data_IF_754710398113
#
_entry.id   IF_754710398113
#
_cell.length_a   1.000
_cell.length_b   1.000
_cell.length_c   1.000
_cell.angle_alpha   90.00
_cell.angle_beta   90.00
_cell.angle_gamma   90.00
#
_symmetry.space_group_name_H-M   'P 1'
#
loop_
_entity.id
_entity.type
_entity.pdbx_description
1 polymer ?
#
# COMPACT_ATOMS: atom_id res chain seq x y z
N UNK A 1 6.48 -37.53 -11.55
CA UNK A 1 6.56 -37.29 -12.66
C UNK A 1 7.10 -35.92 -12.82
N UNK A 2 8.32 -35.73 -14.00
CA UNK A 2 9.25 -34.22 -13.75
C UNK A 2 8.89 -33.71 -14.91
N UNK A 3 8.47 -31.90 -15.12
CA UNK A 3 8.36 -31.32 -16.02
C UNK A 3 9.27 -30.33 -16.01
N UNK A 4 9.93 -30.44 -17.06
CA UNK A 4 10.94 -28.73 -17.08
C UNK A 4 10.52 -28.10 -18.19
N UNK A 5 10.35 -26.89 -18.47
CA UNK A 5 9.95 -25.67 -19.36
C UNK A 5 11.48 -24.71 -19.50
N UNK A 6 11.38 -24.25 -20.59
CA UNK A 6 12.52 -23.53 -20.74
C UNK A 6 12.00 -22.64 -21.34
N UNK A 7 12.05 -21.30 -21.33
CA UNK A 7 11.40 -20.02 -21.89
C UNK A 7 12.39 -19.28 -22.57
N UNK A 8 12.25 -18.34 -23.73
CA UNK A 8 13.59 -17.20 -24.24
C UNK A 8 12.28 -16.28 -24.69
N UNK A 9 12.64 -15.05 -24.59
CA UNK A 9 11.90 -14.15 -25.30
C UNK A 9 12.71 -13.14 -25.43
N UNK A 10 12.56 -11.98 -26.81
CA UNK A 10 13.43 -10.97 -26.76
C UNK A 10 12.58 -10.08 -27.33
N UNK A 11 12.25 -8.71 -26.61
CA UNK A 11 11.47 -7.86 -27.16
C UNK A 11 11.92 -6.39 -27.74
N UNK A 12 11.79 -5.56 -28.94
CA UNK A 12 12.24 -4.10 -28.96
C UNK A 12 11.07 -3.53 -29.18
N UNK A 13 11.37 -2.10 -27.88
CA UNK A 13 10.36 -1.24 -27.65
C UNK A 13 10.70 0.25 -28.24
N UNK A 14 9.85 1.00 -28.92
CA UNK A 14 10.23 2.05 -29.57
C UNK A 14 10.10 3.40 -28.46
N UNK A 15 9.96 2.71 -27.47
CA UNK A 15 9.90 3.98 -26.32
C UNK A 15 10.99 4.35 -25.57
N UNK A 16 11.78 3.59 -25.64
CA UNK A 16 13.43 3.45 -25.95
C UNK A 16 14.75 4.05 -26.05
N UNK A 17 15.69 4.31 -25.94
CA UNK A 17 16.84 5.04 -26.79
C UNK A 17 16.95 4.22 -27.70
N UNK A 18 17.76 4.23 -28.61
CA UNK A 18 18.02 2.99 -29.98
C UNK A 18 18.84 1.92 -29.68
N UNK A 19 19.79 2.68 -28.35
CA UNK A 19 21.01 1.57 -28.33
C UNK A 19 20.07 0.75 -26.87
N UNK A 20 18.84 0.98 -26.59
CA UNK A 20 18.45 0.18 -25.05
C UNK A 20 17.34 -0.92 -25.87
N UNK A 21 16.70 -0.44 -26.96
CA UNK A 21 15.49 -0.90 -27.28
C UNK A 21 15.34 -2.20 -27.29
N UNK A 22 16.04 -3.17 -27.45
CA UNK A 22 16.32 -4.72 -27.47
C UNK A 22 16.39 -5.45 -25.98
N UNK A 23 15.92 -5.86 -25.35
CA UNK A 23 16.24 -6.54 -24.28
C UNK A 23 15.92 -8.17 -24.11
N UNK A 24 16.27 -9.18 -23.96
CA UNK A 24 16.21 -10.39 -23.63
C UNK A 24 15.93 -11.03 -22.45
N UNK A 25 14.62 -11.84 -22.10
CA UNK A 25 14.71 -12.24 -20.91
C UNK A 25 14.68 -14.00 -21.27
N UNK A 26 15.63 -14.87 -20.07
CA UNK A 26 15.31 -16.12 -20.44
C UNK A 26 14.14 -16.79 -19.10
N UNK A 27 13.96 -17.63 -19.34
CA UNK A 27 13.31 -18.28 -17.73
C UNK A 27 13.10 -19.85 -17.92
N UNK A 28 13.64 -20.49 -16.74
CA UNK A 28 13.43 -21.90 -16.51
C UNK A 28 12.47 -22.16 -15.12
N UNK A 29 11.91 -23.50 -15.31
CA UNK A 29 11.04 -23.76 -14.08
C UNK A 29 11.01 -25.00 -14.46
N UNK A 30 11.47 -26.16 -13.19
CA UNK A 30 10.84 -27.38 -13.28
C UNK A 30 10.28 -27.47 -11.72
N UNK A 31 9.34 -28.87 -12.23
CA UNK A 31 8.14 -29.16 -11.38
C UNK A 31 8.56 -30.73 -11.11
N UNK A 32 7.85 -31.27 -10.10
CA UNK A 32 8.44 -32.75 -9.55
C UNK A 32 7.01 -32.97 -8.97
N UNK A 33 6.15 -33.72 -9.55
CA UNK A 33 4.82 -34.54 -8.44
C UNK A 33 5.21 -35.39 -8.35
N UNK A 34 5.75 -35.66 -6.70
CA UNK A 34 6.85 -37.00 -6.39
C UNK A 34 5.43 -37.70 -5.55
N UNK A 35 4.23 -37.19 -4.92
CA UNK A 35 3.24 -38.01 -4.86
C UNK A 35 2.75 -39.19 -5.37
N UNK A 36 3.03 -39.45 -7.16
CA UNK A 36 3.00 -40.61 -7.48
C UNK A 36 3.67 -41.50 -7.40
N UNK A 37 4.90 -41.05 -7.19
CA UNK A 37 6.18 -42.14 -6.55
C UNK A 37 5.65 -42.97 -5.02
N UNK A 38 5.45 -42.10 -4.23
CA UNK A 38 5.11 -42.26 -2.81
C UNK A 38 3.67 -42.98 -2.03
N UNK A 39 2.27 -43.02 -3.80
CA UNK A 39 1.38 -43.40 -3.65
C UNK A 39 0.78 -44.49 -2.28
N UNK A 40 1.88 -45.89 -2.72
CA UNK A 40 1.36 -47.08 -2.02
C UNK A 40 2.01 -47.22 -0.71
N UNK A 41 3.36 -46.24 -0.37
CA UNK A 41 3.96 -45.97 1.07
C UNK A 41 3.19 -44.88 2.04
N UNK A 42 2.54 -43.77 0.95
CA UNK A 42 2.16 -42.37 2.05
C UNK A 42 0.17 -42.43 1.69
N UNK A 43 -0.52 -43.02 1.73
CA UNK A 43 -1.66 -43.14 0.92
C UNK A 43 -2.69 -42.36 2.01
N UNK A 44 -2.19 -41.48 3.01
CA UNK A 44 -3.00 -40.30 3.62
C UNK A 44 -1.97 -38.65 3.07
N UNK A 45 -1.05 -38.86 2.35
CA UNK A 45 -0.78 -37.68 1.14
C UNK A 45 -1.37 -37.93 -0.21
N UNK A 46 -2.24 -37.30 -0.42
CA UNK A 46 -2.93 -37.06 -1.91
C UNK A 46 -2.76 -36.62 -2.86
N UNK A 47 -2.10 -35.61 -2.99
CA UNK A 47 -0.81 -34.85 -3.41
C UNK A 47 0.12 -34.51 -3.09
N UNK A 48 1.16 -34.40 -4.14
CA UNK A 48 2.71 -33.94 -3.90
C UNK A 48 3.70 -33.04 -4.73
N UNK A 49 3.38 -31.64 -4.83
CA UNK A 49 4.68 -31.23 -5.98
C UNK A 49 5.23 -30.44 -5.43
N UNK A 50 6.78 -30.44 -5.80
CA UNK A 50 7.53 -29.20 -5.49
C UNK A 50 7.81 -28.49 -6.95
N UNK A 51 8.61 -27.54 -6.88
CA UNK A 51 8.25 -26.36 -8.15
C UNK A 51 9.69 -25.49 -7.81
N UNK A 52 10.22 -25.07 -8.64
CA UNK A 52 11.82 -24.37 -8.32
C UNK A 52 11.35 -23.40 -10.16
N UNK A 53 11.34 -21.89 -10.13
CA UNK A 53 11.52 -21.38 -11.25
C UNK A 53 12.50 -20.01 -11.12
N UNK A 54 13.29 -19.90 -12.11
CA UNK A 54 14.37 -18.91 -12.64
C UNK A 54 13.74 -18.68 -13.65
N UNK A 55 14.14 -16.56 -13.72
CA UNK A 55 13.65 -16.65 -15.03
C UNK A 55 14.09 -14.77 -14.70
N UNK A 56 13.93 -14.27 -15.75
CA UNK A 56 13.79 -12.80 -16.15
C UNK A 56 12.98 -12.28 -17.10
N UNK A 57 12.44 -11.01 -16.77
CA UNK A 57 11.32 -10.40 -17.00
C UNK A 57 11.86 -8.85 -17.48
N UNK A 58 11.79 -8.42 -18.96
CA UNK A 58 11.77 -6.76 -19.11
C UNK A 58 10.56 -6.26 -18.71
N UNK A 59 10.92 -4.79 -18.51
CA UNK A 59 9.22 -4.02 -19.01
C UNK A 59 10.20 -2.60 -19.47
N UNK A 60 8.97 -1.87 -20.88
CA UNK A 60 10.21 -0.97 -21.32
C UNK A 60 9.38 0.73 -20.53
N UNK A 61 9.87 1.58 -20.85
CA UNK A 61 9.65 3.04 -20.36
C UNK A 61 7.76 2.89 -21.18
N UNK A 62 6.91 4.26 -20.32
CA UNK A 62 6.47 4.32 -20.94
C UNK A 62 6.51 5.63 -22.24
N UNK A 63 5.56 5.90 -23.17
CA UNK A 63 5.83 6.74 -24.21
C UNK A 63 6.31 8.23 -23.82
N UNK A 64 7.09 8.89 -24.48
CA UNK A 64 7.83 10.11 -24.69
C UNK A 64 8.42 10.69 -22.94
N UNK A 65 8.99 9.26 -22.48
CA UNK A 65 10.03 9.50 -21.72
C UNK A 65 11.61 9.41 -21.68
N UNK A 66 11.38 9.55 -22.84
CA UNK A 66 13.43 10.14 -23.40
C UNK A 66 13.35 11.07 -24.04
N UNK A 67 12.18 11.85 -23.94
CA UNK A 67 12.30 13.56 -24.31
C UNK A 67 11.31 14.56 -23.70
N UNK A 68 11.54 15.77 -23.88
CA UNK A 68 10.82 16.89 -23.42
C UNK A 68 9.66 16.95 -24.21
N UNK A 69 8.32 16.76 -24.19
CA UNK A 69 7.40 17.04 -25.25
C UNK A 69 6.07 18.15 -24.79
N UNK A 70 5.46 19.20 -26.16
CA UNK A 70 4.37 20.00 -25.47
C UNK A 70 3.71 19.02 -25.06
N UNK A 71 2.76 19.58 -23.71
CA UNK A 71 1.32 19.75 -23.29
C UNK A 71 0.36 20.51 -23.48
N UNK A 72 -0.73 20.50 -24.07
CA UNK A 72 -1.62 21.29 -24.44
C UNK A 72 -1.50 22.29 -22.80
N UNK A 73 -1.62 23.53 -23.22
CA UNK A 73 -1.25 24.64 -22.03
C UNK A 73 -2.52 24.65 -21.35
N UNK A 74 -2.27 24.49 -19.75
CA UNK A 74 -3.51 24.95 -18.55
C UNK A 74 -2.54 25.52 -18.14
N UNK A 75 -3.73 26.81 -17.61
CA UNK A 75 -3.15 27.65 -16.45
C UNK A 75 -3.99 27.91 -15.23
N UNK A 76 -3.59 27.11 -14.32
CA UNK A 76 -3.81 27.76 -12.48
C UNK A 76 -3.37 28.41 -12.01
N UNK A 77 -4.04 29.27 -11.30
CA UNK A 77 -3.38 30.45 -10.90
C UNK A 77 -3.26 30.23 -9.00
N UNK A 78 -4.74 29.31 -8.96
CA UNK A 78 -4.84 29.23 -7.77
C UNK A 78 -5.12 28.19 -6.83
N UNK A 79 -5.41 27.01 -7.81
CA UNK A 79 -6.19 25.76 -7.38
C UNK A 79 -8.02 25.57 -7.41
N UNK A 80 -8.69 26.72 -8.03
CA UNK A 80 -9.79 26.58 -7.71
C UNK A 80 -10.37 27.33 -9.28
N UNK A 81 -9.77 27.71 -10.28
CA UNK A 81 -9.82 28.33 -11.43
C UNK A 81 -9.08 27.28 -12.81
N UNK A 82 -9.11 26.83 -13.22
CA UNK A 82 -8.33 26.08 -14.73
C UNK A 82 -8.51 27.20 -15.62
N UNK A 83 -7.78 28.08 -16.71
CA UNK A 83 -8.27 28.44 -17.78
C UNK A 83 -7.57 27.29 -18.57
N UNK A 84 -8.39 26.57 -19.72
CA UNK A 84 -7.98 25.37 -20.38
C UNK A 84 -7.30 26.22 -21.78
N UNK A 85 -7.09 25.46 -22.50
CA UNK A 85 -6.83 26.40 -24.10
C UNK A 85 -7.42 24.65 -25.10
N UNK A 86 -8.16 24.67 -25.97
CA UNK A 86 -8.40 26.46 -26.88
C UNK A 86 -8.83 27.60 -25.76
N UNK A 87 -8.78 28.18 -25.57
CA UNK A 87 -9.09 29.47 -24.65
C UNK A 87 -10.45 29.13 -25.42
N UNK A 88 -11.80 29.35 -24.59
CA UNK A 88 -12.91 29.54 -25.10
C UNK A 88 -13.52 30.36 -25.99
N UNK A 89 -13.00 31.66 -25.35
CA UNK A 89 -13.84 33.24 -25.85
C UNK A 89 -12.95 33.48 -27.57
N UNK A 90 -11.85 32.81 -27.74
CA UNK A 90 -10.83 33.73 -28.99
C UNK A 90 -10.39 32.48 -29.07
N UNK A 91 -10.76 30.98 -28.96
CA UNK A 91 -9.78 29.81 -29.83
C UNK A 91 -8.41 29.77 -29.86
N UNK A 92 -8.16 31.00 -29.20
CA UNK A 92 -6.18 30.90 -28.90
C UNK A 92 -6.06 29.40 -27.78
N UNK A 93 -4.80 28.87 -29.02
CA UNK A 93 -4.27 27.73 -28.27
C UNK A 93 -2.81 28.12 -27.63
N UNK A 94 -2.19 27.43 -26.67
CA UNK A 94 -1.27 27.58 -25.77
C UNK A 94 -0.65 26.32 -25.71
N UNK A 95 1.00 26.19 -25.57
CA UNK A 95 1.23 24.86 -25.34
C UNK A 95 2.51 25.25 -24.40
N UNK A 96 2.72 24.37 -23.69
CA UNK A 96 3.74 24.11 -22.27
C UNK A 96 4.71 23.05 -22.67
N UNK A 97 5.66 23.39 -22.46
CA UNK A 97 6.82 22.07 -22.26
C UNK A 97 6.57 21.35 -21.06
N UNK A 98 6.91 19.98 -20.63
CA UNK A 98 6.29 19.44 -19.86
C UNK A 98 7.50 19.81 -18.88
N UNK A 99 7.08 19.75 -17.46
CA UNK A 99 8.18 19.86 -16.02
C UNK A 99 8.67 18.96 -15.57
N UNK A 100 9.12 17.48 -16.51
CA UNK A 100 10.01 16.73 -16.28
C UNK A 100 10.65 16.27 -17.85
N UNK A 101 11.71 16.14 -17.14
CA UNK A 101 13.03 16.18 -18.12
C UNK A 101 13.08 14.67 -18.43
N UNK A 102 13.20 14.32 -20.09
CA UNK A 102 13.52 13.60 -20.62
C UNK A 102 14.71 12.34 -20.31
N UNK A 103 14.99 11.75 -20.24
CA UNK A 103 16.68 10.82 -20.21
C UNK A 103 16.44 10.05 -21.79
N UNK A 104 17.69 10.19 -22.31
CA UNK A 104 18.71 9.96 -23.36
C UNK A 104 18.67 8.37 -22.90
N UNK A 105 19.40 8.33 -21.81
CA UNK A 105 20.11 7.08 -21.71
C UNK A 105 19.16 6.02 -21.06
N UNK A 106 17.47 6.30 -21.26
CA UNK A 106 16.96 4.99 -20.57
C UNK A 106 16.78 3.57 -21.00
N UNK A 107 17.03 2.97 -19.84
CA UNK A 107 17.30 1.51 -20.36
C UNK A 107 15.87 0.88 -19.55
N UNK A 108 15.35 -0.35 -20.03
CA UNK A 108 14.42 -1.01 -19.67
C UNK A 108 14.84 -1.76 -18.52
N UNK A 109 13.53 -2.05 -17.77
CA UNK A 109 13.70 -2.22 -16.55
C UNK A 109 14.00 -4.19 -16.59
N UNK A 110 14.34 -4.10 -15.65
CA UNK A 110 15.03 -6.39 -15.74
C UNK A 110 15.03 -6.08 -14.37
N UNK A 111 13.77 -7.53 -14.35
CA UNK A 111 13.56 -8.35 -12.92
C UNK A 111 14.09 -9.47 -12.67
N UNK A 112 15.07 -10.28 -12.00
CA UNK A 112 14.99 -11.34 -12.12
C UNK A 112 14.62 -11.93 -11.08
N UNK A 113 14.26 -12.88 -10.99
CA UNK A 113 13.22 -14.23 -10.06
C UNK A 113 13.53 -15.07 -9.89
N UNK A 114 14.07 -15.68 -8.43
CA UNK A 114 13.63 -17.07 -8.12
C UNK A 114 13.12 -17.76 -7.27
N UNK A 115 12.07 -18.61 -7.60
CA UNK A 115 10.95 -18.86 -6.84
C UNK A 115 11.01 -20.75 -6.28
N UNK A 116 10.87 -20.95 -5.20
CA UNK A 116 10.73 -22.41 -4.60
C UNK A 116 9.02 -22.41 -4.05
N UNK A 117 8.23 -23.67 -4.63
CA UNK A 117 7.20 -23.44 -3.80
C UNK A 117 7.06 -25.20 -3.82
N UNK A 118 5.95 -25.62 -3.28
CA UNK A 118 5.52 -26.68 -2.55
C UNK A 118 3.90 -26.79 -2.47
N UNK A 119 3.28 -27.97 -3.51
CA UNK A 119 1.93 -28.30 -2.83
C UNK A 119 1.85 -29.44 -2.09
N UNK A 120 1.01 -29.20 -1.49
CA UNK A 120 0.73 -30.45 -0.85
C UNK A 120 -0.78 -30.79 -0.62
N UNK A 121 -1.30 -31.81 -0.59
CA UNK A 121 -2.50 -32.08 -0.14
C UNK A 121 -2.50 -33.59 0.89
N UNK A 122 -3.65 -33.56 1.70
CA UNK A 122 -3.57 -34.59 2.96
C UNK A 122 -5.09 -35.07 3.41
N UNK A 123 -5.25 -36.47 3.64
CA UNK A 123 -6.25 -37.01 4.00
C UNK A 123 -7.68 -36.38 2.82
N UNK A 124 -7.30 -37.07 1.55
CA UNK A 124 -8.55 -36.77 0.98
C UNK A 124 -9.03 -35.90 0.64
N UNK A 125 -7.77 -34.74 0.27
CA UNK A 125 -7.56 -33.20 -0.09
C UNK A 125 -8.41 -32.11 1.64
N UNK A 126 -8.55 -32.53 2.27
CA UNK A 126 -9.53 -32.46 3.65
C UNK A 126 -8.17 -31.48 3.92
N UNK A 127 -7.13 -31.41 3.43
CA UNK A 127 -5.85 -30.21 4.48
C UNK A 127 -5.35 -30.33 2.70
N UNK A 128 -5.19 -28.78 2.39
CA UNK A 128 -4.16 -28.60 1.22
C UNK A 128 -3.25 -27.04 1.55
N UNK A 129 -2.22 -27.43 1.32
CA UNK A 129 -0.98 -26.25 1.24
C UNK A 129 -0.33 -25.93 0.21
N UNK A 130 -0.57 -24.44 0.09
CA UNK A 130 0.05 -23.87 -1.60
C UNK A 130 1.68 -23.03 -0.49
N UNK A 131 2.50 -23.62 -0.84
CA UNK A 131 3.84 -22.63 0.15
C UNK A 131 4.92 -22.04 -1.21
N UNK A 132 4.89 -20.51 -0.66
CA UNK A 132 5.75 -20.32 -1.85
C UNK A 132 6.91 -19.22 -1.35
N UNK A 133 8.09 -19.69 -1.81
CA UNK A 133 9.42 -18.37 -1.19
C UNK A 133 9.93 -17.76 -2.61
N UNK A 134 9.92 -16.51 -2.25
CA UNK A 134 10.23 -15.66 -3.69
C UNK A 134 11.78 -15.25 -3.03
N UNK A 135 12.54 -14.63 -4.50
CA UNK A 135 13.72 -13.71 -4.25
C UNK A 135 13.71 -12.79 -5.37
N UNK A 136 13.04 -11.69 -5.49
CA UNK A 136 12.81 -10.97 -6.77
C UNK A 136 14.06 -9.86 -6.28
N UNK A 137 14.59 -9.24 -7.48
CA UNK A 137 15.55 -8.26 -7.92
C UNK A 137 15.10 -7.69 -9.02
N UNK A 138 14.63 -6.42 -8.89
CA UNK A 138 14.56 -5.26 -10.13
C UNK A 138 15.31 -4.35 -10.12
N UNK A 139 16.19 -4.06 -11.23
CA UNK A 139 17.08 -3.47 -11.73
C UNK A 139 16.56 -2.51 -12.94
N UNK A 140 17.09 -1.15 -12.36
CA UNK A 140 17.07 -0.03 -13.51
C UNK A 140 15.80 0.41 -13.85
N UNK A 141 14.85 0.52 -12.33
CA UNK A 141 13.42 0.52 -12.25
C UNK A 141 13.29 2.19 -12.57
N UNK A 142 12.47 2.54 -13.30
CA UNK A 142 12.10 3.66 -14.14
C UNK A 142 11.06 4.40 -13.43
N UNK A 143 11.64 5.88 -12.96
CA UNK A 143 10.85 6.63 -12.65
C UNK A 143 11.04 8.08 -12.73
N UNK A 144 10.47 8.68 -11.61
CA UNK A 144 10.54 9.86 -11.77
C UNK A 144 11.24 10.93 -10.12
N UNK A 145 12.28 11.27 -10.28
CA UNK A 145 12.94 12.02 -9.08
C UNK A 145 12.57 13.53 -9.47
N UNK A 146 12.29 14.03 -8.24
CA UNK A 146 12.24 15.31 -8.08
C UNK A 146 13.77 16.25 -8.66
N UNK A 147 13.91 17.27 -9.24
CA UNK A 147 15.29 17.84 -9.65
C UNK A 147 14.91 19.55 -9.20
N UNK A 148 16.42 19.71 -8.77
CA UNK A 148 15.89 21.27 -8.48
C UNK A 148 15.34 22.16 -9.49
N UNK A 149 14.29 23.11 -8.75
CA UNK A 149 13.25 23.86 -10.11
C UNK A 149 14.51 25.24 -10.73
N UNK A 150 15.75 25.05 -10.31
CA UNK A 150 16.15 25.98 -11.39
C UNK A 150 17.19 25.52 -12.64
N UNK A 151 16.93 24.20 -12.53
CA UNK A 151 17.20 23.39 -14.04
C UNK A 151 16.09 23.62 -14.78
N UNK A 152 14.57 24.64 -14.70
CA UNK A 152 13.23 24.45 -15.48
C UNK A 152 13.07 23.30 -15.55
N UNK A 153 13.09 22.58 -14.53
CA UNK A 153 12.29 21.14 -14.85
C UNK A 153 11.81 20.98 -13.30
N UNK A 154 10.76 20.22 -13.03
CA UNK A 154 10.16 19.71 -11.59
C UNK A 154 10.71 18.26 -10.70
N UNK A 155 10.59 17.69 -11.98
CA UNK A 155 11.21 16.03 -12.05
C UNK A 155 12.44 15.46 -13.43
N UNK A 156 12.65 14.57 -13.22
CA UNK A 156 13.69 13.83 -14.28
C UNK A 156 13.07 12.24 -14.52
N UNK A 157 12.90 11.79 -15.79
CA UNK A 157 12.97 10.51 -16.04
C UNK A 157 14.37 9.68 -15.38
N UNK A 158 14.48 8.84 -14.94
CA UNK A 158 15.73 7.93 -14.71
C UNK A 158 15.52 6.62 -14.15
N UNK A 159 16.48 5.87 -14.33
CA UNK A 159 16.49 4.72 -13.78
C UNK A 159 17.19 3.94 -12.83
N UNK A 160 16.14 4.51 -11.75
CA UNK A 160 16.12 4.09 -10.03
C UNK A 160 17.13 2.78 -9.96
N UNK A 161 17.99 2.76 -9.03
CA UNK A 161 19.08 1.53 -9.10
C UNK A 161 18.86 0.18 -8.78
N UNK A 162 18.45 -0.26 -7.92
CA UNK A 162 18.35 -1.81 -7.60
C UNK A 162 17.43 -1.99 -6.38
N UNK A 163 16.09 -2.36 -6.55
CA UNK A 163 15.33 -3.16 -5.73
C UNK A 163 15.19 -5.07 -5.01
N UNK A 164 15.48 -5.02 -4.32
CA UNK A 164 15.02 -6.38 -3.68
C UNK A 164 13.57 -6.68 -3.22
N UNK A 165 12.76 -7.42 -3.27
CA UNK A 165 11.60 -8.09 -2.44
C UNK A 165 11.81 -9.45 -2.68
N UNK A 166 11.85 -10.37 -1.47
CA UNK A 166 12.36 -11.55 -0.93
C UNK A 166 10.77 -11.95 -0.04
N UNK A 167 10.14 -13.22 -0.10
CA UNK A 167 9.09 -12.56 0.68
C UNK A 167 8.47 -14.35 0.47
N UNK A 168 7.55 -15.00 1.38
CA UNK A 168 6.79 -16.24 1.62
C UNK A 168 5.25 -15.99 1.44
N UNK A 169 4.76 -16.56 0.62
CA UNK A 169 3.34 -16.80 0.20
C UNK A 169 2.83 -17.82 0.73
N UNK A 170 1.65 -18.19 1.97
CA UNK A 170 1.31 -19.08 1.88
C UNK A 170 -0.14 -19.36 1.40
N UNK A 171 -0.62 -20.27 1.18
CA UNK A 171 -1.87 -20.84 1.04
C UNK A 171 -2.89 -22.28 1.93
N UNK A 172 -3.59 -21.51 2.96
CA UNK A 172 -3.95 -23.32 3.83
C UNK A 172 -5.54 -23.08 3.67
N UNK A 173 -5.74 -24.53 2.82
CA UNK A 173 -7.11 -24.71 2.93
C UNK A 173 -7.44 -25.88 3.89
N UNK A 174 -8.39 -26.33 4.69
CA UNK A 174 -9.17 -26.95 5.61
C UNK A 174 -10.56 -27.31 5.46
N UNK A 175 -10.99 -28.27 5.27
CA UNK A 175 -12.15 -29.17 5.46
C UNK A 175 -12.29 -29.82 6.76
N UNK A 176 -12.17 -28.96 8.28
CA UNK A 176 -12.12 -29.62 9.43
C UNK A 176 -13.11 -30.92 9.45
N UNK A 177 -14.87 -30.82 9.22
CA UNK A 177 -16.03 -31.03 8.89
C UNK A 177 -16.37 -31.41 7.69
N UNK A 178 -16.79 -32.50 7.16
CA UNK A 178 -17.17 -33.14 5.97
C UNK A 178 -18.38 -34.00 6.79
N UNK A 179 -19.77 -34.14 6.67
CA UNK A 179 -20.47 -34.92 6.70
C UNK A 179 -21.79 -34.91 5.54
N UNK A 180 -22.76 -35.61 5.39
CA UNK A 180 -23.48 -35.81 4.55
C UNK A 180 -24.54 -34.34 4.25
N UNK A 181 -24.95 -33.74 5.61
CA UNK A 181 -25.92 -32.46 5.93
C UNK A 181 -24.84 -31.15 5.51
N UNK A 182 -23.55 -31.54 7.03
CA UNK A 182 -23.08 -30.49 7.18
C UNK A 182 -21.60 -30.20 6.76
N UNK A 183 -20.95 -29.18 5.94
CA UNK A 183 -19.71 -28.62 5.29
C UNK A 183 -19.27 -27.73 6.23
N UNK A 184 -17.58 -27.82 6.32
CA UNK A 184 -17.37 -26.59 6.86
C UNK A 184 -15.71 -26.33 6.02
N UNK A 185 -15.71 -25.51 5.75
CA UNK A 185 -13.93 -24.83 4.80
C UNK A 185 -13.64 -24.13 5.01
N UNK A 186 -12.27 -23.66 5.73
CA UNK A 186 -11.45 -22.80 6.27
C UNK A 186 -10.50 -22.62 4.89
N UNK A 187 -10.39 -21.28 4.35
CA UNK A 187 -9.15 -20.95 3.43
C UNK A 187 -8.29 -19.60 4.79
N UNK A 188 -7.19 -19.67 4.49
CA UNK A 188 -6.30 -19.22 5.42
C UNK A 188 -5.16 -18.97 4.53
N UNK A 189 -5.00 -17.61 3.62
CA UNK A 189 -3.93 -16.92 2.99
C UNK A 189 -2.91 -16.12 4.10
N UNK A 190 -1.56 -16.31 3.71
CA UNK A 190 -1.08 -15.34 4.50
C UNK A 190 0.50 -14.84 3.22
N UNK A 191 0.84 -13.94 3.71
CA UNK A 191 1.56 -12.84 2.62
C UNK A 191 2.59 -11.81 3.63
N UNK A 192 4.08 -12.19 3.64
CA UNK A 192 5.14 -11.40 4.24
C UNK A 192 5.84 -10.81 2.82
N UNK A 193 5.66 -10.06 2.34
CA UNK A 193 7.28 -8.90 1.53
C UNK A 193 7.83 -8.64 2.55
N UNK A 194 9.74 -8.58 2.51
CA UNK A 194 10.69 -8.03 2.61
C UNK A 194 11.74 -7.45 1.46
N UNK A 195 10.88 -5.97 1.43
CA UNK A 195 11.41 -5.16 0.73
C UNK A 195 12.98 -4.43 0.86
N UNK A 196 13.81 -4.19 -0.13
CA UNK A 196 14.64 -3.77 0.45
C UNK A 196 15.53 -2.86 -1.32
N UNK A 197 15.97 -1.49 -0.72
CA UNK A 197 16.83 -0.47 -2.22
C UNK A 197 18.37 -1.10 -1.16
N UNK A 198 18.49 -1.79 -2.60
CA UNK A 198 19.98 -2.27 -2.46
C UNK A 198 21.47 -1.07 -3.29
N UNK A 199 20.70 -0.11 -3.99
CA UNK A 199 21.73 0.89 -4.88
C UNK A 199 20.87 1.61 -5.17
N UNK A 200 21.22 2.63 -5.26
CA UNK A 200 20.35 4.15 -5.97
C UNK A 200 21.05 4.77 -6.90
N UNK A 201 21.41 5.33 -7.89
CA UNK A 201 22.50 6.04 -8.60
C UNK A 201 23.10 6.89 -7.95
N UNK A 202 24.92 6.83 -8.57
CA UNK A 202 25.57 7.51 -7.50
C UNK A 202 25.26 9.33 -7.27
N UNK A 203 24.31 10.12 -8.12
CA UNK A 203 24.22 11.19 -8.13
C UNK A 203 23.26 11.41 -6.93
N UNK A 204 22.75 10.54 -6.09
CA UNK A 204 22.12 11.11 -5.11
C UNK A 204 22.16 10.51 -3.76
N UNK A 205 23.46 10.41 -3.39
CA UNK A 205 24.13 9.99 -2.48
C UNK A 205 23.65 9.02 -1.29
N UNK A 206 22.95 8.19 -2.05
CA UNK A 206 22.28 6.85 -1.36
C UNK A 206 20.72 7.41 -0.26
N UNK A 207 20.34 8.26 -1.11
CA UNK A 207 18.73 9.16 -0.85
C UNK A 207 18.14 9.41 -1.80
N UNK A 208 16.86 9.45 -2.30
CA UNK A 208 16.51 9.82 -3.27
C UNK A 208 14.81 10.42 -2.81
N UNK A 209 14.38 11.49 -3.04
CA UNK A 209 13.09 11.69 -2.70
C UNK A 209 11.86 11.12 -3.39
N UNK A 210 10.57 10.32 -2.92
CA UNK A 210 9.58 9.95 -4.42
C UNK A 210 8.53 11.03 -3.90
N UNK A 211 8.29 11.73 -2.76
CA UNK A 211 7.41 12.42 -2.74
C UNK A 211 7.48 13.43 -1.63
N UNK A 212 7.36 14.43 -1.76
CA UNK A 212 7.27 15.75 -0.77
C UNK A 212 5.94 16.20 -0.22
N UNK A 213 5.45 16.46 0.95
CA UNK A 213 4.67 17.19 1.19
C UNK A 213 4.82 18.30 1.86
N UNK A 214 4.26 19.69 2.03
CA UNK A 214 4.44 20.72 2.46
C UNK A 214 3.97 21.57 3.71
N UNK A 215 4.27 20.16 4.20
CA UNK A 215 4.05 19.80 5.96
C UNK A 215 5.29 19.74 6.59
N UNK A 216 6.24 19.49 6.36
CA UNK A 216 7.35 18.70 6.94
C UNK A 216 7.70 16.90 7.26
N UNK A 217 7.12 16.73 5.81
CA UNK A 217 6.79 14.75 5.76
C UNK A 217 7.57 14.94 4.33
N UNK A 218 8.05 13.66 4.02
CA UNK A 218 8.84 12.80 2.70
C UNK A 218 8.88 11.54 2.50
N UNK A 219 8.17 11.01 1.54
CA UNK A 219 8.64 9.47 1.49
C UNK A 219 9.99 9.49 0.47
N UNK A 220 10.86 8.53 1.10
CA UNK A 220 12.26 8.35 0.41
C UNK A 220 12.40 7.08 0.49
N UNK A 221 13.15 6.66 -1.10
CA UNK A 221 13.46 5.91 -0.93
C UNK A 221 15.55 6.19 -0.55
N UNK A 222 15.79 5.09 0.34
CA UNK A 222 17.01 4.87 1.08
C UNK A 222 17.91 3.89 1.25
N UNK A 223 18.99 4.12 0.44
CA UNK A 223 20.00 2.77 0.56
C UNK A 223 20.11 2.02 2.04
N UNK A 224 20.08 0.67 1.31
CA UNK A 224 20.15 -0.54 3.08
C UNK A 224 18.68 -0.08 3.78
N UNK A 225 17.75 0.27 3.37
CA UNK A 225 16.31 0.91 4.05
C UNK A 225 15.15 -0.10 2.70
N UNK A 226 14.03 -0.09 3.41
CA UNK A 226 12.61 -0.29 2.88
C UNK A 226 12.63 0.82 1.76
N UNK A 227 12.33 0.31 0.64
CA UNK A 227 11.56 1.25 -0.43
C UNK A 227 9.95 2.01 0.34
N UNK A 228 10.44 3.59 0.69
CA UNK A 228 9.05 4.65 0.95
C UNK A 228 9.32 4.37 2.15
N UNK A 229 10.29 4.84 2.92
CA UNK A 229 10.41 5.49 4.30
C UNK A 229 9.84 6.84 4.11
N UNK A 230 8.82 6.91 5.26
CA UNK A 230 8.84 8.21 6.26
C UNK A 230 9.62 8.80 6.87
N UNK A 231 9.82 9.96 6.34
CA UNK A 231 10.98 11.02 7.28
C UNK A 231 9.92 12.34 7.31
N UNK A 232 9.81 12.89 8.49
CA UNK A 232 9.16 13.91 9.12
C UNK A 232 9.94 14.90 10.40
N UNK A 233 9.31 15.83 10.46
CA UNK A 233 9.52 16.83 11.86
C UNK A 233 8.94 15.77 13.03
N UNK A 234 9.88 15.75 14.22
CA UNK A 234 9.08 15.67 15.00
C UNK A 234 9.33 16.72 16.45
N UNK A 235 8.62 17.06 17.11
CA UNK A 235 8.86 17.66 18.50
C UNK A 235 10.33 17.13 19.38
N UNK A 236 11.15 18.09 19.55
CA UNK A 236 12.34 18.26 19.77
C UNK A 236 12.14 17.64 21.56
N UNK A 237 12.69 16.83 22.04
CA UNK A 237 13.19 16.35 23.44
C UNK A 237 14.45 16.60 23.66
N UNK A 238 14.43 16.89 25.54
CA UNK A 238 15.45 16.58 25.90
C UNK A 238 16.05 15.05 26.44
N UNK A 239 17.05 14.86 27.05
CA UNK A 239 17.61 13.35 27.25
C UNK A 239 16.69 12.90 28.23
N UNK A 240 15.39 13.47 28.80
CA UNK A 240 14.24 12.63 30.23
C UNK A 240 13.16 12.77 28.90
N UNK A 241 12.87 12.93 27.49
CA UNK A 241 11.81 12.67 26.88
C UNK A 241 11.04 13.79 27.16
N UNK A 242 11.56 14.87 27.71
CA UNK A 242 10.36 16.20 28.05
C UNK A 242 10.15 16.84 26.45
N UNK A 243 9.51 17.57 26.17
CA UNK A 243 9.21 18.24 24.92
C UNK A 243 9.72 19.88 25.30
N UNK A 244 10.96 20.01 24.38
CA UNK A 244 11.30 21.39 24.44
C UNK A 244 10.32 22.57 23.47
N UNK A 245 10.02 23.47 24.08
CA UNK A 245 8.82 24.51 23.86
C UNK A 245 9.97 25.85 23.81
N UNK A 246 9.29 26.84 22.75
CA UNK A 246 9.49 28.31 22.29
C UNK A 246 9.22 28.88 23.62
N UNK A 247 9.63 30.08 23.04
CA UNK A 247 8.84 31.33 23.82
C UNK A 247 7.44 31.33 24.05
N UNK A 248 6.42 31.12 23.30
CA UNK A 248 5.07 31.21 23.70
C UNK A 248 4.66 29.93 24.16
N UNK A 249 4.94 28.59 24.41
CA UNK A 249 5.00 27.45 24.71
C UNK A 249 4.58 26.81 24.01
N UNK A 250 5.17 26.65 22.33
CA UNK A 250 4.74 25.83 21.36
C UNK A 250 6.04 24.42 21.61
N UNK A 251 5.73 23.48 21.13
CA UNK A 251 6.66 22.69 20.91
C UNK A 251 7.39 22.89 19.38
N UNK A 252 9.41 22.67 19.83
CA UNK A 252 10.03 23.44 18.80
C UNK A 252 10.09 21.71 17.88
N UNK A 253 10.07 21.96 16.73
CA UNK A 253 10.60 20.96 15.74
C UNK A 253 12.38 20.28 15.92
N UNK A 254 12.66 19.14 15.53
CA UNK A 254 14.29 18.79 15.47
C UNK A 254 14.44 19.63 14.25
N UNK A 255 15.92 19.95 13.90
CA UNK A 255 16.16 20.60 13.15
C UNK A 255 16.51 19.81 11.49
N UNK A 256 16.13 19.08 11.91
CA UNK A 256 15.94 18.16 10.46
C UNK A 256 15.19 16.70 10.81
N UNK A 257 14.80 16.17 9.40
CA UNK A 257 13.73 15.38 9.57
C UNK A 257 14.07 14.21 10.06
N UNK A 258 13.48 13.35 10.23
CA UNK A 258 13.92 11.76 11.31
C UNK A 258 12.82 10.59 10.84
N UNK A 259 13.86 9.44 10.32
CA UNK A 259 12.85 8.40 10.32
C UNK A 259 11.61 7.71 11.14
N UNK A 260 10.73 7.63 10.67
CA UNK A 260 9.46 7.40 11.33
C UNK A 260 9.16 6.18 11.09
N UNK A 261 9.25 5.61 9.75
CA UNK A 261 8.90 4.23 9.39
C UNK A 261 8.32 4.17 8.26
N UNK A 262 7.50 3.05 7.63
CA UNK A 262 7.54 2.35 5.84
C UNK A 262 6.35 2.21 5.81
N UNK A 263 6.29 2.63 4.54
CA UNK A 263 4.87 2.45 3.68
C UNK A 263 4.46 1.12 3.91
N UNK A 264 5.14 -0.12 4.10
CA UNK A 264 5.21 -1.05 3.66
C UNK A 264 4.39 -2.04 5.15
N UNK A 265 3.61 -3.00 4.34
CA UNK A 265 2.97 -3.73 5.76
C UNK A 265 4.17 -4.91 6.02
N UNK A 266 4.17 -5.25 7.22
CA UNK A 266 4.93 -6.38 7.76
C UNK A 266 4.26 -7.96 7.57
N UNK A 267 2.94 -7.87 7.56
CA UNK A 267 2.21 -9.10 6.49
C UNK A 267 0.55 -8.82 6.05
N UNK A 268 0.49 -9.59 5.18
CA UNK A 268 -1.04 -9.44 5.29
C UNK A 268 -1.75 -11.07 4.88
N UNK A 269 -2.90 -10.95 5.39
CA UNK A 269 -3.73 -12.60 5.86
C UNK A 269 -5.17 -11.97 5.50
N UNK A 270 -5.92 -13.48 5.02
CA UNK A 270 -6.95 -13.71 4.78
C UNK A 270 -7.42 -14.94 4.92
N UNK A 271 -8.59 -14.51 5.88
CA UNK A 271 -9.34 -15.98 6.67
C UNK A 271 -10.72 -15.77 5.99
N UNK A 272 -10.74 -17.04 5.00
CA UNK A 272 -12.57 -17.06 4.35
C UNK A 272 -12.77 -18.37 5.11
N UNK A 273 -14.33 -18.29 5.50
CA UNK A 273 -14.97 -19.61 6.35
C UNK A 273 -15.98 -20.13 5.26
N UNK A 274 -16.66 -20.75 5.08
CA UNK A 274 -17.96 -21.14 4.42
C UNK A 274 -18.38 -22.57 5.35
N UNK A 275 -19.61 -22.03 5.29
CA UNK A 275 -20.03 -23.27 6.09
C UNK A 275 -21.64 -23.44 5.02
N UNK A 276 -21.64 -25.16 4.88
CA UNK A 276 -22.95 -25.44 4.36
C UNK A 276 -23.85 -26.49 5.33
N UNK A 277 -24.91 -25.89 5.41
CA UNK A 277 -26.06 -26.84 6.24
C UNK A 277 -26.85 -27.17 5.42
N UNK A 278 -26.95 -28.34 4.93
CA UNK A 278 -28.05 -28.74 4.26
C UNK A 278 -28.23 -28.36 3.06
N UNK A 279 -29.42 -27.23 2.61
CA UNK A 279 -29.77 -26.52 1.62
C UNK A 279 -29.13 -24.73 2.19
N UNK A 280 -28.76 -24.72 3.39
CA UNK A 280 -28.23 -23.60 3.53
C UNK A 280 -26.59 -23.35 3.35
N UNK A 281 -25.89 -21.95 3.26
CA UNK A 281 -24.68 -21.95 3.48
C UNK A 281 -24.17 -20.34 3.80
N UNK A 282 -23.58 -20.09 4.56
CA UNK A 282 -22.97 -19.16 5.39
C UNK A 282 -21.18 -18.94 4.93
N UNK A 283 -21.21 -17.93 4.14
CA UNK A 283 -19.29 -17.39 3.71
C UNK A 283 -19.20 -16.29 4.94
N UNK A 284 -18.42 -16.35 5.44
CA UNK A 284 -17.52 -14.70 5.76
C UNK A 284 -16.10 -14.81 5.73
N UNK A 285 -15.72 -13.32 4.99
CA UNK A 285 -14.28 -13.28 4.94
C UNK A 285 -13.29 -12.51 5.68
N UNK A 286 -12.64 -12.03 6.56
CA UNK A 286 -11.56 -11.47 7.18
C UNK A 286 -10.28 -11.28 6.02
N UNK A 287 -10.06 -9.62 6.22
CA UNK A 287 -8.62 -9.15 5.86
C UNK A 287 -8.28 -8.61 6.54
N UNK A 288 -6.86 -9.21 7.22
CA UNK A 288 -5.93 -8.85 7.95
C UNK A 288 -4.35 -7.64 7.55
N UNK A 289 -4.03 -6.29 7.78
CA UNK A 289 -3.08 -6.47 7.73
C UNK A 289 -2.00 -5.46 8.75
N UNK A 290 -0.69 -6.14 8.44
CA UNK A 290 -0.46 -5.19 9.82
C UNK A 290 1.17 -4.49 9.41
N UNK A 291 1.01 -3.76 10.30
CA UNK A 291 1.99 -2.80 10.16
C UNK A 291 1.92 -1.66 8.77
N UNK A 292 3.46 -0.69 8.55
CA UNK A 292 2.29 0.33 7.42
C UNK A 292 2.56 1.60 7.86
N UNK A 293 2.85 2.56 7.68
CA UNK A 293 1.96 4.14 7.52
C UNK A 293 1.36 4.43 6.21
N UNK A 294 0.86 5.56 6.82
CA UNK A 294 0.33 6.34 5.53
C UNK A 294 0.07 8.12 5.89
N UNK A 295 0.57 9.16 5.33
CA UNK A 295 -0.45 10.27 5.61
C UNK A 295 -1.51 10.44 5.30
N UNK A 296 -2.04 11.07 6.09
CA UNK A 296 -3.36 11.64 6.59
C UNK A 296 -3.77 12.82 6.37
N UNK A 297 -4.20 13.30 5.28
CA UNK A 297 -4.83 14.50 5.19
C UNK A 297 -5.86 15.01 5.87
N UNK A 298 -6.71 13.79 6.40
CA UNK A 298 -8.07 14.07 7.22
C UNK A 298 -7.64 14.32 8.19
N UNK A 299 -6.98 13.24 9.02
CA UNK A 299 -6.33 13.78 10.46
C UNK A 299 -5.97 15.38 10.24
N UNK A 300 -5.08 15.58 9.45
CA UNK A 300 -4.67 17.05 9.85
C UNK A 300 -5.47 17.97 9.50
N UNK A 301 -6.36 18.40 8.66
CA UNK A 301 -7.67 19.24 8.57
C UNK A 301 -8.87 19.11 9.87
N UNK A 302 -8.95 17.91 10.04
CA UNK A 302 -9.86 17.67 11.46
C UNK A 302 -8.79 18.44 12.53
N UNK A 303 -7.74 18.20 12.60
CA UNK A 303 -7.05 18.88 13.79
C UNK A 303 -7.20 20.59 13.33
N UNK A 304 -6.74 20.83 12.41
CA UNK A 304 -6.54 22.27 12.00
C UNK A 304 -8.25 23.15 12.46
N UNK A 305 -9.57 22.57 11.62
CA UNK A 305 -10.69 22.65 11.52
C UNK A 305 -11.23 22.79 13.23
N UNK A 306 -10.30 21.76 14.13
CA UNK A 306 -11.11 21.54 16.04
C UNK A 306 -11.89 20.48 15.86
N UNK A 307 -12.55 19.81 14.65
CA UNK A 307 -12.78 18.69 14.51
C UNK A 307 -12.69 17.33 15.02
N UNK A 308 -11.58 17.43 15.25
CA UNK A 308 -10.75 16.41 16.17
C UNK A 308 -11.13 16.24 17.62
N UNK A 309 -11.66 15.47 18.16
CA UNK A 309 -11.81 14.76 19.77
C UNK A 309 -10.97 15.29 20.46
N UNK A 310 -9.52 15.79 19.97
CA UNK A 310 -8.18 15.37 20.35
C UNK A 310 -7.98 17.06 21.17
N UNK A 311 -8.58 17.71 19.95
CA UNK A 311 -8.98 19.60 20.39
C UNK A 311 -9.35 19.89 21.32
N UNK A 312 -10.68 18.91 22.03
CA UNK A 312 -11.26 19.39 22.68
C UNK A 312 -10.94 19.54 24.31
N UNK A 313 -9.39 18.59 24.05
CA UNK A 313 -8.53 18.56 25.58
C UNK A 313 -8.74 19.90 26.35
N UNK A 314 -9.07 19.90 27.69
CA UNK A 314 -9.17 20.45 28.66
C UNK A 314 -10.17 21.71 28.37
N UNK A 315 -11.00 20.92 27.86
CA UNK A 315 -12.52 21.68 27.12
C UNK A 315 -11.96 23.32 26.63
N UNK A 316 -11.18 23.02 25.87
CA UNK A 316 -10.72 24.06 25.24
C UNK A 316 -10.23 25.74 25.88
N UNK A 317 -10.13 24.71 27.03
CA UNK A 317 -9.44 26.07 28.01
C UNK A 317 -7.98 25.94 28.08
N UNK A 318 -7.38 27.72 28.56
CA UNK A 318 -5.89 27.65 28.37
C UNK A 318 -5.24 26.07 29.38
N UNK A 319 -4.15 25.75 28.61
CA UNK A 319 -3.27 24.49 29.36
C UNK A 319 -1.77 25.20 28.70
N UNK A 320 -0.87 24.27 29.71
CA UNK A 320 0.54 24.17 29.61
C UNK A 320 0.68 22.64 28.59
N UNK A 321 1.81 22.81 27.90
CA UNK A 321 1.86 21.32 26.98
C UNK A 321 2.81 20.41 28.70
N UNK A 322 1.78 19.75 28.39
CA UNK A 322 2.24 18.32 29.13
C UNK A 322 3.77 17.75 28.99
N UNK A 323 4.81 17.79 30.02
CA UNK A 323 5.98 17.24 29.89
C UNK A 323 6.83 17.86 29.23
N UNK A 324 6.42 19.44 29.37
CA UNK A 324 7.43 20.38 28.49
C UNK A 324 8.47 20.88 29.21
N UNK A 325 9.27 21.48 28.94
CA UNK A 325 10.12 22.45 29.33
C UNK A 325 11.01 23.35 28.07
N UNK A 326 11.82 24.49 28.83
CA UNK A 326 11.98 25.85 28.19
C UNK A 326 13.55 25.44 28.12
N UNK A 327 14.36 25.48 27.08
CA UNK A 327 15.56 25.03 26.67
C UNK A 327 16.55 26.62 26.91
N UNK A 328 17.05 26.77 28.13
CA UNK A 328 17.76 28.04 28.34
C UNK A 328 19.41 28.30 27.76
N UNK A 329 19.39 27.74 26.63
CA UNK A 329 20.63 27.88 25.65
C UNK A 329 21.82 27.55 26.53
N UNK A 330 21.84 27.23 27.85
CA UNK A 330 23.18 26.98 28.70
C UNK A 330 23.25 25.56 28.79
N UNK A 331 22.49 24.45 28.18
CA UNK A 331 22.49 23.33 28.39
C UNK A 331 21.71 22.93 29.71
N UNK A 332 20.77 23.81 30.56
CA UNK A 332 19.83 23.40 31.02
C UNK A 332 18.70 23.82 30.61
N UNK A 333 18.00 23.25 31.34
CA UNK A 333 16.59 23.25 31.12
C UNK A 333 14.98 23.86 32.27
N UNK A 334 14.39 24.52 31.62
CA UNK A 334 13.66 25.09 32.81
C UNK A 334 12.19 24.36 32.96
N UNK A 335 11.50 24.06 33.75
CA UNK A 335 10.03 23.90 33.70
C UNK A 335 9.23 24.93 32.84
N UNK A 336 8.22 24.54 31.52
CA UNK A 336 7.24 25.38 31.03
C UNK A 336 6.20 25.79 32.21
N UNK A 337 5.89 26.73 32.01
CA UNK A 337 4.80 27.30 32.96
C UNK A 337 4.25 28.27 31.82
N UNK A 338 3.90 27.94 30.65
CA UNK A 338 3.87 29.48 29.61
C UNK A 338 2.18 27.97 29.50
N UNK A 339 1.19 28.92 29.34
CA UNK A 339 -0.62 28.68 29.09
C UNK A 339 -0.41 29.08 27.65
N UNK A 340 -0.82 27.73 26.90
CA UNK A 340 -1.03 28.30 25.34
C UNK A 340 -3.03 28.87 25.37
N UNK A 341 -3.46 29.72 24.67
CA UNK A 341 -4.36 30.58 24.74
C UNK A 341 -4.90 31.58 23.44
N UNK A 342 -6.10 31.22 22.82
CA UNK A 342 -5.89 31.98 21.56
C UNK A 342 -5.29 31.51 20.36
N UNK A 343 -4.46 32.05 19.57
CA UNK A 343 -3.57 32.14 18.30
C UNK A 343 -2.57 30.71 18.61
N UNK A 344 -1.59 30.71 20.09
CA UNK A 344 -1.22 29.50 20.25
C UNK A 344 -2.01 28.81 20.64
N UNK A 345 -2.98 28.18 21.14
CA UNK A 345 -3.66 27.34 21.34
C UNK A 345 -3.97 26.77 20.13
N UNK A 346 -4.53 27.52 18.96
CA UNK A 346 -5.05 26.85 17.55
C UNK A 346 -3.81 26.55 17.17
N UNK A 347 -2.49 27.23 17.01
CA UNK A 347 -1.22 27.02 16.66
C UNK A 347 -0.87 25.48 17.05
N UNK A 348 -1.18 25.03 18.43
CA UNK A 348 -0.82 23.86 19.13
C UNK A 348 -1.61 23.01 17.85
N UNK A 349 -2.61 22.66 17.97
CA UNK A 349 -3.36 22.11 17.57
C UNK A 349 -3.72 22.10 15.57
N UNK A 350 -2.90 23.30 15.11
CA UNK A 350 -2.85 23.35 13.69
C UNK A 350 -1.66 22.44 13.19
N UNK A 351 0.00 22.50 13.73
CA UNK A 351 1.24 22.26 13.89
C UNK A 351 1.54 21.72 14.48
N UNK A 352 1.60 21.58 16.19
CA UNK A 352 2.25 21.67 17.01
C UNK A 352 1.91 20.24 18.18
N UNK A 353 0.77 19.89 17.85
CA UNK A 353 0.22 18.76 19.47
C UNK A 353 1.16 17.57 18.67
N UNK A 354 1.51 17.24 17.94
CA UNK A 354 2.17 16.34 17.58
C UNK A 354 3.03 16.42 16.50
N UNK A 355 3.77 17.60 16.30
CA UNK A 355 4.97 18.20 15.60
C UNK A 355 4.80 18.02 14.29
N UNK A 356 4.64 19.21 13.31
CA UNK A 356 5.05 19.68 12.33
C UNK A 356 4.67 18.21 11.21
N UNK A 357 3.95 17.37 10.71
CA UNK A 357 4.35 16.68 9.81
C UNK A 357 4.14 14.96 10.50
N UNK A 358 4.89 14.47 11.64
CA UNK A 358 4.51 13.34 12.06
C UNK A 358 3.33 12.96 12.37
N UNK A 359 2.59 14.07 13.23
CA UNK A 359 1.26 13.70 13.70
C UNK A 359 0.19 13.20 12.77
N UNK A 360 0.32 13.07 11.21
CA UNK A 360 -0.37 13.07 10.30
C UNK A 360 -0.02 11.29 9.61
N UNK A 361 1.01 11.12 9.95
CA UNK A 361 1.41 9.74 9.70
C UNK A 361 0.35 8.52 10.86
N UNK A 362 -0.27 8.49 9.58
CA UNK A 362 -0.84 7.14 11.00
C UNK A 362 -0.41 5.92 10.40
N UNK A 363 -1.23 4.30 11.20
CA UNK A 363 -1.14 2.83 10.59
C UNK A 363 -1.83 2.84 9.84
N UNK A 364 -1.52 1.87 8.91
CA UNK A 364 -2.08 0.93 7.73
C UNK A 364 -2.76 0.09 8.68
N UNK A 365 -2.75 -0.49 9.42
CA UNK A 365 -3.26 -1.82 10.15
C UNK A 365 -4.56 -1.69 9.91
N UNK A 366 -5.32 -2.42 10.08
CA UNK A 366 -6.69 -3.31 10.18
C UNK A 366 -6.56 -4.21 10.13
N UNK A 367 -8.07 -4.79 10.92
CA UNK A 367 -8.73 -5.99 10.44
C UNK A 367 -10.05 -5.72 9.97
N UNK A 368 -10.70 -6.37 8.91
CA UNK A 368 -12.42 -5.77 8.03
C UNK A 368 -12.86 -7.44 7.68
N UNK A 369 -14.04 -7.36 8.29
CA UNK A 369 -14.82 -8.11 7.81
C UNK A 369 -15.73 -7.77 6.37
N UNK A 370 -14.59 -8.38 5.66
CA UNK A 370 -15.01 -7.82 4.47
C UNK A 370 -16.39 -8.77 3.98
N UNK A 371 -16.73 -9.37 3.76
CA UNK A 371 -18.01 -10.10 3.23
C UNK A 371 -18.71 -10.92 4.38
N UNK A 372 -20.11 -10.89 4.25
CA UNK A 372 -20.63 -11.97 4.84
C UNK A 372 -21.90 -12.05 4.03
N UNK A 373 -21.95 -13.76 3.56
CA UNK A 373 -23.47 -13.91 2.66
C UNK A 373 -24.04 -15.24 3.45
N UNK A 374 -25.23 -14.45 3.41
CA UNK A 374 -26.06 -15.93 3.82
C UNK A 374 -27.23 -16.68 2.45
N UNK A 375 -26.91 -17.94 1.81
CA UNK A 375 -27.57 -18.52 0.78
C UNK A 375 -28.33 -19.69 1.07
N UNK A 376 -29.47 -19.84 0.60
CA UNK A 376 -30.31 -20.72 0.58
C UNK A 376 -30.75 -21.32 -0.65
N UNK A 377 -30.70 -22.47 -0.83
CA UNK A 377 -30.79 -23.13 -2.56
C UNK A 377 -32.68 -23.71 -2.05
N UNK A 378 -33.49 -23.31 -2.47
CA UNK A 378 -35.43 -23.47 -2.31
C UNK A 378 -34.92 -24.71 -2.56
N UNK A 379 -36.16 -25.84 -1.82
CA UNK A 379 -36.10 -26.84 -1.76
C UNK A 379 -36.96 -27.52 -2.85
N UNK A 380 -36.26 -28.97 -4.00
CA UNK A 380 -36.82 -29.28 -4.87
C UNK A 380 -38.20 -29.32 -4.87
N UNK A 381 -38.61 -29.71 -4.06
CA UNK A 381 -40.41 -29.81 -3.45
C UNK A 381 -41.19 -28.59 -3.62
N UNK A 382 -40.51 -27.33 -3.64
CA UNK A 382 -41.03 -26.14 -4.05
C UNK A 382 -41.36 -26.15 -5.46
N UNK A 383 -40.34 -26.55 -5.79
CA UNK A 383 -39.96 -25.66 -7.80
C UNK A 383 -40.38 -26.68 -8.52
N UNK A 384 -40.71 -28.05 -7.56
CA UNK A 384 -41.00 -29.30 -8.76
C UNK A 384 -42.13 -29.01 -9.64
N UNK A 385 -42.99 -27.96 -9.35
CA UNK A 385 -44.82 -27.75 -10.56
C UNK A 385 -43.85 -26.90 -11.65
N UNK A 386 -42.89 -25.86 -11.56
CA UNK A 386 -42.54 -24.76 -12.38
C UNK A 386 -41.70 -25.50 -13.53
N UNK A 387 -41.10 -24.62 -14.40
CA UNK A 387 -40.00 -25.04 -15.27
C UNK A 387 -38.85 -24.67 -14.94
N UNK A 388 -38.52 -24.80 -13.74
CA UNK A 388 -37.42 -24.64 -13.06
C UNK A 388 -36.46 -25.77 -12.60
N UNK A 389 -35.30 -25.76 -12.67
CA UNK A 389 -34.31 -26.87 -11.93
C UNK A 389 -34.08 -26.52 -10.95
N UNK A 390 -33.89 -25.33 -10.27
CA UNK A 390 -32.82 -24.77 -9.06
C UNK A 390 -33.41 -23.45 -8.70
N UNK A 391 -33.63 -23.13 -7.62
CA UNK A 391 -33.53 -21.41 -7.14
C UNK A 391 -32.54 -21.47 -5.87
N UNK A 392 -31.83 -20.41 -6.13
CA UNK A 392 -30.73 -20.24 -4.83
C UNK A 392 -31.03 -18.89 -4.54
N UNK A 393 -31.41 -18.38 -2.93
CA UNK A 393 -31.39 -16.92 -2.79
C UNK A 393 -30.44 -16.30 -1.71
N UNK A 394 -29.61 -15.64 -1.70
CA UNK A 394 -28.77 -14.83 -1.24
C UNK A 394 -28.37 -13.51 -1.00
N UNK A 395 -28.56 -13.45 0.54
CA UNK A 395 -28.14 -11.80 1.19
C UNK A 395 -26.75 -11.52 0.97
N UNK A 396 -26.13 -10.64 0.92
CA UNK A 396 -25.09 -10.64 0.89
C UNK A 396 -24.61 -8.90 1.91
N UNK A 397 -23.98 -8.75 2.84
CA UNK A 397 -23.08 -7.80 2.96
C UNK A 397 -21.65 -7.38 2.74
N UNK A 398 -21.11 -6.75 2.44
CA UNK A 398 -19.69 -6.01 2.37
C UNK A 398 -18.95 -5.11 3.50
N UNK A 399 -18.28 -5.06 3.68
CA UNK A 399 -17.44 -4.02 4.56
C UNK A 399 -18.01 -3.49 5.75
N UNK A 400 -18.50 -4.80 6.16
CA UNK A 400 -19.89 -4.46 7.36
C UNK A 400 -19.09 -4.49 8.76
N UNK A 401 -17.44 -4.46 8.95
CA UNK A 401 -16.48 -4.04 10.36
C UNK A 401 -15.49 -3.77 9.57
N UNK A 402 -15.05 -2.95 10.70
CA UNK A 402 -13.24 -2.11 10.52
C UNK A 402 -12.97 -2.42 11.85
N UNK A 403 -11.87 -2.35 12.21
CA UNK A 403 -11.05 -2.99 13.42
C UNK A 403 -9.73 -1.85 12.74
N UNK A 404 -9.30 -0.66 13.35
CA UNK A 404 -8.19 0.26 13.07
C UNK A 404 -7.05 0.44 14.87
N UNK A 405 -6.11 0.15 14.47
CA UNK A 405 -5.15 1.13 15.74
C UNK A 405 -6.05 2.46 16.64
N UNK A 406 -5.84 2.70 17.80
CA UNK A 406 -6.37 4.17 18.39
C UNK A 406 -5.77 5.19 18.05
N UNK A 407 -4.95 5.20 17.60
CA UNK A 407 -4.17 6.24 16.32
C UNK A 407 -4.66 6.68 14.89
N UNK A 408 -5.53 5.97 14.18
CA UNK A 408 -6.40 5.80 13.28
C UNK A 408 -8.01 5.65 13.53
N UNK A 409 -8.47 6.91 13.78
CA UNK A 409 -9.78 6.77 13.87
C UNK A 409 -10.88 7.46 12.94
N UNK A 410 -9.54 7.80 11.79
CA UNK A 410 -10.25 9.46 10.61
C UNK A 410 -10.46 8.58 9.41
N UNK A 411 -9.73 7.78 9.04
CA UNK A 411 -9.90 7.02 7.43
C UNK A 411 -10.06 5.73 7.23
N UNK A 412 -10.41 5.28 6.23
CA UNK A 412 -10.08 3.68 5.93
C UNK A 412 -8.32 3.40 5.40
N UNK A 413 -7.55 2.62 6.07
CA UNK A 413 -6.42 2.65 5.89
C UNK A 413 -5.91 1.98 4.30
N UNK A 414 -7.11 1.80 3.42
CA UNK A 414 -6.82 2.00 2.07
C UNK A 414 -6.94 2.77 1.38
N UNK A 415 -7.82 3.94 1.91
CA UNK A 415 -7.93 4.94 1.07
C UNK A 415 -6.85 5.63 0.62
N UNK A 416 -6.54 6.35 -0.82
CA UNK A 416 -5.10 6.79 -1.63
C UNK A 416 -6.23 7.81 -2.20
N UNK A 417 -5.45 8.67 -2.48
CA UNK A 417 -5.43 10.34 -3.30
C UNK A 417 -4.70 10.66 -4.21
N UNK A 418 -3.80 9.68 -3.91
CA UNK A 418 -2.36 10.24 -4.85
C UNK A 418 -1.54 9.35 -6.49
N UNK A 419 -3.02 8.73 -6.83
CA UNK A 419 -2.27 7.89 -7.88
C UNK A 419 -2.27 6.48 -7.36
N UNK A 420 -1.61 5.32 -8.64
CA UNK A 420 -2.03 4.10 -8.53
C UNK A 420 -0.09 3.65 -8.54
N UNK A 421 0.49 4.71 -8.75
CA UNK A 421 2.35 4.38 -8.56
C UNK A 421 2.31 4.68 -7.03
N UNK A 422 3.75 4.68 -6.74
CA UNK A 422 4.31 4.33 -5.50
C UNK A 422 4.23 5.27 -4.74
N UNK A 423 3.97 6.71 -5.06
CA UNK A 423 2.90 8.44 -4.91
C UNK A 423 1.80 7.61 -4.32
N UNK A 424 0.93 6.77 -5.00
CA UNK A 424 -0.33 6.56 -4.22
C UNK A 424 -0.21 5.70 -3.00
N UNK A 425 0.78 5.41 -2.43
CA UNK A 425 1.08 4.57 -0.95
C UNK A 425 1.65 5.84 -0.43
N UNK A 426 1.67 6.67 -0.31
CA UNK A 426 2.07 7.99 0.44
C UNK A 426 0.54 8.23 0.95
N UNK A 427 -0.35 8.32 1.00
CA UNK A 427 -1.40 8.22 1.47
C UNK A 427 -2.73 8.71 0.84
N UNK A 428 -3.73 9.63 2.12
CA UNK A 428 -4.95 10.70 1.42
C UNK A 428 -4.74 11.74 1.67
N UNK A 429 -5.60 12.38 1.04
CA UNK A 429 -5.89 13.83 0.61
C UNK A 429 -7.72 13.76 0.75
N UNK A 430 -7.99 14.02 1.67
CA UNK A 430 -9.54 13.87 2.35
C UNK A 430 -10.20 13.45 2.00
N UNK A 431 -9.91 11.96 1.56
CA UNK A 431 -10.61 10.95 1.06
C UNK A 431 -12.34 10.69 1.13
N UNK A 432 -13.30 10.52 0.36
CA UNK A 432 -14.53 9.97 0.88
C UNK A 432 -14.18 8.79 1.68
N UNK A 433 -15.39 9.13 2.89
CA UNK A 433 -15.58 7.53 3.79
C UNK A 433 -15.58 6.25 2.98
N UNK A 434 -15.35 4.98 3.22
CA UNK A 434 -15.82 3.74 2.71
C UNK A 434 -16.95 3.37 2.77
N UNK A 435 -17.81 2.99 2.31
CA UNK A 435 -19.13 2.18 1.71
C UNK A 435 -19.40 0.88 2.86
N UNK A 436 -20.30 0.69 3.43
CA UNK A 436 -20.91 -0.83 3.91
C UNK A 436 -22.16 -0.84 2.27
N UNK A 437 -21.62 -2.18 2.04
CA UNK A 437 -22.98 -2.38 1.21
C UNK A 437 -23.52 -3.70 1.27
N UNK A 438 -24.97 -3.68 1.34
CA UNK A 438 -25.63 -4.60 1.27
C UNK A 438 -26.66 -4.83 -0.17
N UNK A 439 -27.12 -6.03 0.02
CA UNK A 439 -27.89 -6.84 -1.59
C UNK A 439 -28.26 -8.15 -1.36
N UNK A 440 -28.92 -8.46 -2.74
CA UNK A 440 -29.20 -10.03 -2.77
C UNK A 440 -29.49 -10.27 -3.79
N UNK A 441 -28.64 -11.90 -4.20
CA UNK A 441 -29.29 -12.42 -5.45
C UNK A 441 -30.47 -13.46 -5.92
N UNK A 442 -30.88 -13.66 -6.82
CA UNK A 442 -32.04 -14.54 -6.96
C UNK A 442 -31.65 -15.18 -8.12
N UNK A 443 -30.46 -16.81 -8.21
CA UNK A 443 -30.48 -17.51 -9.03
C UNK A 443 -31.17 -18.28 -9.28
N UNK A 444 -31.35 -18.07 -10.99
CA UNK A 444 -32.64 -19.22 -11.04
C UNK A 444 -31.79 -20.08 -12.08
N UNK A 445 -32.33 -21.59 -12.25
CA UNK A 445 -31.73 -22.21 -13.11
C UNK A 445 -32.94 -22.96 -13.94
N UNK A 446 -33.18 -22.91 -15.28
CA UNK A 446 -33.91 -23.75 -16.18
C UNK A 446 -33.95 -25.27 -16.63
#
# INVERSE_FOLDING_TARGET
MLYLTLTARNDWSSTLPKENRSFFYPGVTASWIFSEMTKEQAPWLSFGKARVAWGKTGNDADVYMTDPYYTQGSFNSSGWADSKFPFSKTGTNAYTVGNVLGSATLSPEMTTELEFGIQLAFLQNRISLDATYYNRTSDKQITQLSVDAASGYTAQNVNLGKIRNRGIELLVTLVPIRTKDFEWSLTWNYTKNNNKVLKLPEEMNGRASIYGFTGGTGLYAIEGEEMGIFEAYVAKTNDQGQIIVDKNGLPQNTDEMVKIGSINYDYMMGIGNSLRYKDFTLSFDFDIRQGGLMFSRTHDITYFTGNAIQTAYNNRNPFVVPNSVIDNGDGTYSENNIPLYGTTLYNYWDNGADAMGSGSLISKSYVKLRQVIFGWDLPKAWIAKTFLTGVHLSVFGNNLLMWTPSGNTFVDPEASSFGNDLTGNFGEYSSNPSSRKFGFNVNVKF
#
